data_IF_993384838158
#
_entry.id   IF_993384838158
#
_cell.length_a   1.000
_cell.length_b   1.000
_cell.length_c   1.000
_cell.angle_alpha   90.00
_cell.angle_beta   90.00
_cell.angle_gamma   90.00
#
_symmetry.space_group_name_H-M   'P 1'
#
loop_
_entity.id
_entity.type
_entity.pdbx_description
1 polymer ?
#
# COMPACT_ATOMS: atom_id res chain seq x y z
N UNK A 1 2.91 35.61 -59.79
CA UNK A 1 3.89 34.54 -60.79
C UNK A 1 4.35 33.49 -59.82
N UNK A 2 3.73 32.55 -59.56
CA UNK A 2 4.43 31.27 -58.64
C UNK A 2 4.74 30.48 -60.11
N UNK A 3 5.63 29.79 -59.17
CA UNK A 3 6.30 28.53 -59.68
C UNK A 3 6.23 27.22 -58.29
N UNK A 4 5.96 26.36 -58.40
CA UNK A 4 5.73 25.14 -58.04
C UNK A 4 6.48 24.25 -58.37
N UNK A 5 7.66 23.97 -57.38
CA UNK A 5 8.46 22.58 -57.37
C UNK A 5 8.05 21.30 -57.12
N UNK A 6 7.62 20.23 -57.22
CA UNK A 6 7.33 19.38 -56.83
C UNK A 6 8.74 18.27 -57.43
N UNK A 7 8.93 17.57 -56.08
CA UNK A 7 10.09 16.90 -55.83
C UNK A 7 9.31 15.26 -55.54
N UNK A 8 9.37 14.43 -56.51
CA UNK A 8 9.18 12.95 -56.06
C UNK A 8 10.50 12.38 -56.05
N UNK A 9 10.55 11.93 -54.80
CA UNK A 9 11.53 10.48 -54.13
C UNK A 9 10.90 9.29 -54.33
N UNK A 10 11.38 8.82 -55.24
CA UNK A 10 10.71 7.12 -54.92
C UNK A 10 11.61 6.21 -53.97
N UNK A 11 11.17 6.15 -52.95
CA UNK A 11 11.93 5.01 -52.04
C UNK A 11 11.49 3.42 -52.47
N UNK A 12 12.33 2.73 -52.67
CA UNK A 12 12.73 1.34 -52.66
C UNK A 12 12.50 0.81 -51.55
N UNK A 13 11.63 0.05 -50.79
CA UNK A 13 11.88 -0.77 -50.04
C UNK A 13 11.46 -2.09 -50.48
N UNK A 14 13.26 -2.45 -50.00
CA UNK A 14 13.42 -4.33 -49.76
C UNK A 14 13.13 -4.57 -48.37
N UNK A 15 11.62 -5.09 -48.31
CA UNK A 15 11.45 -5.62 -46.63
C UNK A 15 12.03 -6.95 -46.33
N UNK A 16 13.18 -7.11 -45.46
CA UNK A 16 13.34 -8.22 -44.81
C UNK A 16 12.36 -8.68 -44.00
N UNK A 17 11.69 -9.51 -44.34
CA UNK A 17 10.53 -10.45 -43.23
C UNK A 17 11.52 -10.85 -42.07
N UNK A 18 11.17 -10.67 -40.79
CA UNK A 18 12.03 -11.72 -39.67
C UNK A 18 11.24 -12.83 -39.65
N UNK A 19 11.51 -14.07 -39.04
CA UNK A 19 10.56 -15.07 -38.98
C UNK A 19 9.99 -14.54 -37.76
N UNK A 20 8.59 -15.68 -37.49
CA UNK A 20 7.87 -15.37 -36.71
C UNK A 20 8.31 -15.94 -35.17
N UNK A 21 8.09 -15.86 -34.49
CA UNK A 21 8.68 -15.99 -32.99
C UNK A 21 7.75 -17.14 -32.80
N UNK A 22 7.64 -18.62 -32.32
CA UNK A 22 7.09 -19.65 -32.29
C UNK A 22 6.79 -19.08 -30.63
N UNK A 23 5.38 -19.57 -30.51
CA UNK A 23 4.46 -18.86 -29.33
C UNK A 23 5.28 -20.04 -28.02
N UNK A 24 5.50 -19.95 -27.22
CA UNK A 24 6.25 -20.17 -25.61
C UNK A 24 5.68 -21.20 -25.59
N UNK A 25 5.89 -22.30 -25.12
CA UNK A 25 4.95 -23.28 -24.45
C UNK A 25 4.55 -22.99 -22.79
N UNK A 26 3.08 -23.59 -22.76
CA UNK A 26 2.63 -23.22 -21.56
C UNK A 26 3.82 -23.47 -20.26
N UNK A 27 4.08 -22.92 -19.40
CA UNK A 27 5.37 -23.50 -18.05
C UNK A 27 3.85 -24.40 -17.55
N UNK A 28 4.09 -25.35 -17.01
CA UNK A 28 3.04 -26.43 -16.51
C UNK A 28 2.75 -26.00 -14.95
N UNK A 29 1.37 -26.25 -14.50
CA UNK A 29 1.20 -25.37 -13.77
C UNK A 29 1.90 -26.87 -12.26
N UNK A 30 2.36 -26.20 -11.09
CA UNK A 30 3.08 -26.83 -9.84
C UNK A 30 1.70 -27.61 -9.40
N UNK A 31 2.20 -28.94 -9.28
CA UNK A 31 1.19 -29.54 -8.78
C UNK A 31 0.41 -29.18 -6.58
N UNK A 32 -0.59 -28.68 -7.14
CA UNK A 32 -1.65 -28.41 -5.88
C UNK A 32 -1.24 -30.03 -4.96
N UNK A 33 -0.68 -30.39 -3.83
CA UNK A 33 -1.49 -31.29 -3.32
C UNK A 33 -2.53 -31.01 -2.18
N UNK A 34 -3.50 -31.05 -2.80
CA UNK A 34 -5.10 -31.21 -1.83
C UNK A 34 -4.85 -31.92 -1.12
N UNK A 35 -4.74 -32.29 0.06
CA UNK A 35 -4.86 -33.15 1.46
C UNK A 35 -6.58 -32.32 1.85
N UNK A 36 -7.42 -33.64 1.45
CA UNK A 36 -8.91 -33.10 1.92
C UNK A 36 -9.22 -34.22 3.03
N UNK A 37 -8.81 -34.16 4.80
CA UNK A 37 -8.78 -34.78 5.73
C UNK A 37 -10.14 -34.42 5.80
N UNK A 38 -11.37 -34.94 6.82
CA UNK A 38 -12.34 -34.56 7.32
C UNK A 38 -12.48 -33.87 8.23
N UNK A 39 -13.80 -33.51 8.54
CA UNK A 39 -13.69 -32.48 9.81
C UNK A 39 -13.49 -33.29 11.18
N UNK A 40 -12.84 -32.98 11.97
CA UNK A 40 -13.37 -33.87 13.57
C UNK A 40 -14.22 -33.36 14.40
N UNK A 41 -15.11 -34.56 14.60
CA UNK A 41 -16.39 -34.09 15.34
C UNK A 41 -15.88 -33.41 16.94
N UNK A 42 -16.60 -32.59 17.37
CA UNK A 42 -16.61 -32.01 18.97
C UNK A 42 -15.72 -32.13 19.54
N UNK A 43 -14.90 -31.01 19.59
CA UNK A 43 -14.10 -30.98 21.55
C UNK A 43 -14.34 -29.56 22.32
N UNK A 44 -14.66 -30.07 23.36
CA UNK A 44 -15.03 -29.36 24.71
C UNK A 44 -14.95 -28.13 24.29
N UNK A 45 -15.75 -27.04 24.63
CA UNK A 45 -15.04 -25.28 24.93
C UNK A 45 -13.62 -25.07 25.69
N UNK A 46 -12.84 -24.75 25.19
CA UNK A 46 -11.75 -24.19 26.17
C UNK A 46 -12.18 -23.16 27.11
N UNK A 47 -12.02 -22.65 28.44
CA UNK A 47 -12.24 -21.80 28.98
C UNK A 47 -10.73 -20.68 28.65
N UNK A 48 -11.17 -19.73 28.20
CA UNK A 48 -9.96 -18.38 27.51
C UNK A 48 -8.91 -18.52 28.68
N UNK A 49 -7.93 -19.28 28.13
CA UNK A 49 -6.37 -18.61 29.18
C UNK A 49 -6.17 -17.35 29.09
N UNK A 50 -5.96 -16.70 30.27
CA UNK A 50 -5.61 -15.18 30.70
C UNK A 50 -4.14 -14.74 29.87
N UNK A 51 -4.66 -13.74 28.99
CA UNK A 51 -3.57 -13.02 28.13
C UNK A 51 -1.95 -13.08 29.30
N UNK A 52 -0.92 -13.35 28.02
CA UNK A 52 0.32 -13.19 28.34
C UNK A 52 0.77 -11.57 28.44
N UNK A 53 1.08 -10.94 29.55
CA UNK A 53 1.04 -9.47 29.51
C UNK A 53 2.26 -8.91 28.28
N UNK A 54 1.82 -7.71 28.09
CA UNK A 54 2.44 -7.14 27.02
C UNK A 54 3.61 -7.12 27.39
N UNK A 55 4.94 -8.14 26.58
CA UNK A 55 6.54 -8.53 26.80
C UNK A 55 6.49 -7.07 26.01
N UNK A 56 7.65 -6.65 27.25
CA UNK A 56 8.55 -5.14 26.23
C UNK A 56 8.91 -5.28 25.08
N UNK A 57 8.67 -4.53 23.70
CA UNK A 57 9.27 -4.90 22.92
C UNK A 57 10.84 -4.42 22.39
N UNK A 58 11.36 -5.67 21.84
CA UNK A 58 12.93 -5.17 21.84
C UNK A 58 13.39 -4.14 21.20
N UNK A 59 14.22 -3.18 21.83
CA UNK A 59 14.48 -2.04 21.05
C UNK A 59 15.28 -2.45 19.51
N UNK A 60 14.88 -1.76 18.56
CA UNK A 60 15.04 -1.80 17.04
C UNK A 60 16.75 -1.82 17.16
N UNK A 61 17.22 -2.54 16.51
CA UNK A 61 18.78 -2.27 16.06
C UNK A 61 18.83 -1.08 14.67
N UNK A 62 19.99 -0.60 15.54
CA UNK A 62 20.41 0.85 13.80
C UNK A 62 20.69 -0.28 12.72
N UNK A 63 20.12 0.61 11.49
CA UNK A 63 20.50 -0.24 10.33
C UNK A 63 21.65 0.60 9.44
N UNK A 64 22.56 -0.31 9.19
CA UNK A 64 23.53 0.97 8.47
C UNK A 64 23.90 0.13 6.81
N UNK A 65 24.10 1.21 6.40
CA UNK A 65 24.22 0.87 4.70
C UNK A 65 24.78 -0.37 4.02
N UNK A 66 23.93 -1.41 3.20
CA UNK A 66 23.02 0.06 2.61
C UNK A 66 21.54 -0.02 2.86
N UNK A 67 21.29 -0.74 3.89
CA UNK A 67 20.19 -0.96 4.37
C UNK A 67 19.61 0.34 4.89
N UNK A 68 20.14 1.56 5.50
CA UNK A 68 19.75 2.88 5.89
C UNK A 68 19.44 4.04 4.40
N UNK A 69 18.25 4.49 4.59
CA UNK A 69 17.78 5.66 3.70
C UNK A 69 17.94 6.94 4.68
N UNK A 70 18.54 7.80 4.22
CA UNK A 70 19.21 8.95 4.95
C UNK A 70 18.93 10.07 3.71
N UNK A 71 17.79 11.39 3.60
CA UNK A 71 17.57 12.40 2.51
C UNK A 71 16.91 13.40 3.25
N UNK A 72 17.61 14.49 2.85
CA UNK A 72 17.20 15.80 2.46
C UNK A 72 16.86 16.40 1.42
N UNK A 73 15.19 17.01 1.74
CA UNK A 73 14.45 17.52 0.42
C UNK A 73 15.08 19.17 0.22
N UNK A 74 14.55 19.00 -1.05
CA UNK A 74 15.26 20.55 -1.49
C UNK A 74 14.38 21.94 -0.08
N UNK A 75 13.69 21.92 -0.12
CA UNK A 75 12.31 22.39 1.35
C UNK A 75 13.26 22.26 2.72
N UNK A 76 14.34 21.88 3.03
CA UNK A 76 14.77 21.26 3.85
C UNK A 76 14.68 20.58 4.55
N UNK A 77 13.04 19.69 4.16
CA UNK A 77 12.78 18.94 5.61
C UNK A 77 13.79 17.34 5.19
N UNK A 78 13.87 16.65 5.84
CA UNK A 78 14.84 15.36 6.29
C UNK A 78 13.99 13.94 5.89
N UNK A 79 14.26 13.24 5.82
CA UNK A 79 13.47 11.38 6.44
C UNK A 79 14.58 10.75 5.99
N UNK A 80 14.40 9.21 7.29
CA UNK A 80 15.16 8.78 7.68
C UNK A 80 14.68 7.50 7.97
N UNK A 81 15.03 6.48 7.55
CA UNK A 81 14.14 4.94 7.46
C UNK A 81 15.16 3.93 7.59
N UNK A 82 15.33 3.06 7.67
CA UNK A 82 15.63 1.76 6.71
C UNK A 82 14.69 0.54 6.14
N UNK A 83 15.18 -0.08 5.25
CA UNK A 83 14.55 -1.85 4.45
C UNK A 83 14.83 -2.41 5.13
N UNK A 84 14.20 -3.79 4.95
CA UNK A 84 14.74 -4.88 4.70
C UNK A 84 13.70 -5.50 3.68
N UNK A 85 14.69 -6.87 3.23
CA UNK A 85 13.58 -7.96 2.16
C UNK A 85 13.31 -8.52 2.97
N UNK A 86 12.24 -9.14 3.92
CA UNK A 86 11.63 -9.87 4.31
C UNK A 86 11.10 -11.08 3.58
N UNK A 87 11.55 -12.51 4.00
CA UNK A 87 11.03 -13.28 3.10
C UNK A 87 9.32 -13.61 2.99
N UNK A 88 8.75 -13.22 4.03
CA UNK A 88 6.92 -13.23 3.63
C UNK A 88 6.76 -12.17 2.86
N UNK A 89 7.07 -11.18 3.46
CA UNK A 89 6.42 -9.58 3.17
C UNK A 89 7.18 -8.79 1.98
N UNK A 90 8.11 -9.59 1.69
CA UNK A 90 8.50 -8.75 1.16
C UNK A 90 9.63 -7.21 1.14
N UNK A 91 9.33 -6.29 0.84
CA UNK A 91 10.04 -4.95 1.37
C UNK A 91 9.30 -4.39 2.66
N UNK A 92 10.26 -4.52 3.37
CA UNK A 92 9.73 -4.09 4.54
C UNK A 92 10.30 -2.79 5.29
N UNK A 93 9.45 -1.27 5.33
CA UNK A 93 10.25 -0.30 5.84
C UNK A 93 10.35 0.06 7.41
N UNK A 94 11.38 0.28 8.14
CA UNK A 94 11.50 0.06 9.36
C UNK A 94 12.07 1.44 9.94
N UNK A 95 11.68 2.09 11.56
CA UNK A 95 12.33 2.93 12.15
C UNK A 95 12.09 4.61 11.31
N UNK A 96 10.67 4.57 10.46
CA UNK A 96 10.59 5.80 9.94
C UNK A 96 10.78 7.14 10.55
N UNK A 97 11.07 7.94 10.21
CA UNK A 97 11.65 9.28 10.80
C UNK A 97 11.84 10.32 9.65
N UNK A 98 10.96 11.66 10.45
CA UNK A 98 10.71 12.54 9.95
C UNK A 98 11.32 13.49 10.35
N UNK A 99 12.09 14.69 9.85
CA UNK A 99 12.33 15.62 10.29
C UNK A 99 11.64 17.27 10.03
N UNK A 100 10.94 18.21 10.21
CA UNK A 100 10.49 19.00 9.89
C UNK A 100 11.61 20.31 9.45
N UNK A 101 11.81 20.98 8.59
CA UNK A 101 12.83 22.15 8.71
C UNK A 101 13.04 22.68 9.55
N UNK A 102 14.22 22.90 10.17
CA UNK A 102 14.55 23.41 11.35
C UNK A 102 14.14 22.72 12.96
N UNK A 103 13.36 21.58 13.02
CA UNK A 103 12.81 21.65 13.63
C UNK A 103 13.65 19.77 14.37
N UNK A 104 13.19 19.26 15.68
CA UNK A 104 13.68 18.07 16.16
C UNK A 104 12.89 16.87 14.86
N UNK A 105 13.77 15.56 14.84
CA UNK A 105 13.34 14.27 14.58
C UNK A 105 12.22 13.89 15.19
N UNK A 106 11.01 13.72 14.38
CA UNK A 106 9.98 12.50 15.07
C UNK A 106 9.85 11.51 13.99
N UNK A 107 9.86 10.48 14.97
CA UNK A 107 9.32 9.14 14.41
C UNK A 107 7.55 9.23 13.96
N UNK A 108 7.76 8.41 13.59
CA UNK A 108 6.21 8.38 12.63
C UNK A 108 5.92 7.06 12.59
N UNK A 109 6.39 5.56 12.13
CA UNK A 109 6.09 4.37 12.32
C UNK A 109 7.39 3.69 12.63
N UNK A 110 7.35 2.76 13.52
CA UNK A 110 8.23 1.90 13.50
C UNK A 110 8.75 0.91 12.80
N UNK A 111 7.46 0.66 11.80
CA UNK A 111 7.39 -0.77 10.72
C UNK A 111 6.43 -0.41 9.98
N UNK A 112 6.40 -1.01 8.52
CA UNK A 112 5.56 -0.91 7.56
C UNK A 112 5.68 -1.81 6.64
N UNK A 113 4.76 -2.66 5.87
CA UNK A 113 5.08 -3.40 4.92
C UNK A 113 3.62 -3.51 4.40
N UNK A 114 3.64 -4.56 3.32
CA UNK A 114 2.47 -4.86 2.65
C UNK A 114 2.29 -6.00 3.23
N UNK A 115 0.63 -6.45 3.78
CA UNK A 115 0.24 -7.24 4.45
C UNK A 115 -0.60 -8.57 3.82
N UNK A 116 -1.12 -7.83 2.77
CA UNK A 116 -1.90 -9.04 1.83
C UNK A 116 -1.92 -8.54 0.51
N UNK A 117 -2.26 -9.05 -0.52
CA UNK A 117 -2.96 -8.93 -1.87
C UNK A 117 -4.00 -10.48 -2.12
N UNK A 118 -5.26 -9.81 -1.84
CA UNK A 118 -6.12 -10.86 -2.08
C UNK A 118 -7.03 -10.56 -3.52
N UNK A 119 -6.80 -11.61 -4.11
CA UNK A 119 -7.56 -11.46 -5.68
C UNK A 119 -8.78 -12.98 -5.87
N UNK A 120 -9.97 -12.34 -5.32
CA UNK A 120 -11.00 -12.77 -5.61
C UNK A 120 -11.64 -12.46 -6.97
N UNK A 121 -11.65 -13.81 -7.85
CA UNK A 121 -12.39 -13.93 -9.25
C UNK A 121 -13.69 -13.21 -9.47
N UNK A 122 -14.54 -12.75 -10.04
CA UNK A 122 -16.19 -12.42 -10.75
C UNK A 122 -16.85 -13.49 -10.15
N UNK A 123 -16.23 -14.10 -11.28
CA UNK A 123 -16.50 -15.67 -11.61
C UNK A 123 -16.65 -16.89 -10.20
N UNK A 124 -16.30 -15.98 -9.12
CA UNK A 124 -16.19 -17.13 -7.77
C UNK A 124 -15.04 -17.81 -7.55
N UNK A 125 -14.15 -18.29 -8.45
CA UNK A 125 -12.94 -18.88 -8.18
C UNK A 125 -12.19 -18.68 -9.79
N UNK A 126 -10.33 -18.30 -9.44
CA UNK A 126 -10.01 -18.09 -8.15
C UNK A 126 -10.05 -17.65 -7.08
N UNK A 127 -9.14 -17.63 -6.13
CA UNK A 127 -9.15 -16.94 -5.17
C UNK A 127 -7.68 -17.06 -4.74
N UNK A 128 -7.33 -15.69 -4.60
CA UNK A 128 -5.55 -16.01 -4.79
C UNK A 128 -5.35 -15.09 -3.37
N UNK A 129 -4.48 -15.47 -2.93
CA UNK A 129 -3.92 -14.64 -1.81
C UNK A 129 -1.87 -14.32 -1.83
N UNK A 130 -1.61 -13.18 -2.10
CA UNK A 130 -0.16 -13.24 -3.09
C UNK A 130 0.87 -12.89 -2.54
N UNK A 131 0.76 -12.50 -1.11
CA UNK A 131 1.83 -12.28 0.01
C UNK A 131 2.08 -13.28 0.72
N UNK A 132 3.03 -14.26 0.80
CA UNK A 132 3.21 -15.34 1.63
C UNK A 132 4.93 -15.51 1.59
N UNK A 133 5.19 -15.39 0.48
CA UNK A 133 7.11 -15.71 0.11
C UNK A 133 6.91 -14.36 -0.73
N UNK A 134 6.91 -13.05 -0.85
CA UNK A 134 6.77 -12.11 -1.32
C UNK A 134 8.36 -11.70 -1.53
N UNK A 135 9.22 -11.90 -0.43
CA UNK A 135 10.72 -11.53 -0.63
C UNK A 135 11.50 -12.82 -1.72
N UNK A 136 11.11 -13.79 -1.81
CA UNK A 136 11.57 -14.45 -2.89
C UNK A 136 11.47 -14.30 -4.06
N UNK A 137 10.72 -13.75 -4.31
CA UNK A 137 9.85 -13.16 -5.78
C UNK A 137 10.29 -11.85 -5.98
N UNK A 138 11.37 -11.24 -5.71
CA UNK A 138 11.90 -9.71 -5.80
C UNK A 138 12.47 -10.03 -7.26
N UNK A 139 12.50 -9.19 -7.84
CA UNK A 139 12.71 -8.80 -9.32
C UNK A 139 13.69 -7.96 -9.01
N UNK A 140 15.45 -8.36 -9.79
CA UNK A 140 16.57 -7.46 -10.00
C UNK A 140 16.08 -6.57 -10.80
N UNK A 141 16.33 -5.10 -10.02
CA UNK A 141 16.26 -3.44 -10.87
C UNK A 141 17.20 -3.19 -11.67
N UNK A 142 16.89 -2.96 -12.85
CA UNK A 142 17.98 -2.94 -14.10
C UNK A 142 18.42 -0.82 -13.53
N UNK A 143 19.13 -0.73 -14.51
CA UNK A 143 19.09 0.98 -14.36
C UNK A 143 17.97 1.74 -14.53
N UNK A 144 17.33 0.85 -16.16
CA UNK A 144 16.26 2.25 -16.39
C UNK A 144 15.28 1.69 -14.99
N UNK A 145 15.12 0.58 -14.37
CA UNK A 145 13.69 0.45 -13.57
C UNK A 145 13.56 1.83 -12.25
N UNK A 146 15.26 2.30 -12.26
CA UNK A 146 15.41 2.97 -11.16
C UNK A 146 16.10 4.16 -11.75
N UNK A 147 15.22 5.26 -12.49
CA UNK A 147 15.95 6.55 -12.81
C UNK A 147 16.10 7.34 -12.09
N UNK A 148 17.24 7.99 -12.54
CA UNK A 148 17.63 8.98 -11.45
C UNK A 148 17.62 8.58 -9.84
N UNK A 149 17.65 7.40 -9.61
CA UNK A 149 17.67 6.63 -8.25
C UNK A 149 18.90 5.88 -7.96
N UNK A 150 18.82 5.47 -6.69
CA UNK A 150 19.72 4.48 -6.53
C UNK A 150 19.36 3.11 -6.17
N UNK A 151 20.17 2.43 -7.17
CA UNK A 151 19.77 0.79 -6.68
C UNK A 151 20.56 0.38 -5.24
N UNK A 152 19.81 -0.21 -4.47
CA UNK A 152 20.28 -0.86 -3.13
C UNK A 152 20.02 -2.42 -3.02
N UNK A 153 20.73 -3.57 -3.33
CA UNK A 153 21.09 -4.37 -3.03
C UNK A 153 20.11 -5.52 -4.33
N UNK A 154 20.41 -4.99 -5.68
CA UNK A 154 19.83 -5.04 -6.90
C UNK A 154 18.49 -4.79 -6.73
N UNK A 155 17.49 -5.11 -5.24
CA UNK A 155 16.02 -4.92 -5.53
C UNK A 155 15.41 -3.77 -5.11
N UNK A 156 15.62 -3.11 -4.47
CA UNK A 156 15.39 -1.75 -3.95
C UNK A 156 15.74 -0.69 -4.69
N UNK A 157 14.87 0.34 -5.31
CA UNK A 157 14.99 1.35 -5.64
C UNK A 157 15.03 2.97 -4.66
N UNK A 158 15.74 3.27 -4.30
CA UNK A 158 16.00 5.06 -3.63
C UNK A 158 15.65 6.17 -4.72
N UNK A 159 14.69 7.08 -4.73
CA UNK A 159 14.54 7.92 -5.73
C UNK A 159 13.95 9.18 -5.00
N UNK A 160 14.10 10.05 -6.06
CA UNK A 160 13.12 11.77 -6.14
C UNK A 160 12.48 11.86 -6.93
N UNK A 161 10.99 12.00 -6.97
CA UNK A 161 9.99 12.71 -7.36
C UNK A 161 9.81 14.06 -6.84
N UNK A 162 9.30 14.82 -8.44
CA UNK A 162 8.23 15.99 -8.63
C UNK A 162 6.95 15.39 -7.84
N UNK A 163 6.40 16.32 -7.17
CA UNK A 163 5.09 16.27 -6.76
C UNK A 163 3.72 17.19 -7.06
N UNK A 164 4.49 18.20 -8.32
CA UNK A 164 4.29 19.86 -8.27
C UNK A 164 3.72 20.51 -7.27
N UNK A 165 3.11 21.46 -7.82
CA UNK A 165 3.08 22.30 -6.53
C UNK A 165 2.43 22.08 -4.82
N UNK A 166 3.43 21.74 -3.73
CA UNK A 166 3.28 21.96 -2.55
C UNK A 166 2.31 23.06 -1.99
N UNK A 167 2.11 24.13 -2.26
CA UNK A 167 0.63 25.15 -2.15
C UNK A 167 1.03 26.44 -3.60
N UNK A 168 0.69 26.94 -4.18
CA UNK A 168 -0.16 28.45 -4.76
C UNK A 168 -1.05 29.46 -4.14
N UNK A 169 -0.19 30.39 -3.27
CA UNK A 169 -1.14 31.81 -3.09
C UNK A 169 -1.30 32.83 -3.82
N UNK A 170 -2.36 33.42 -4.42
CA UNK A 170 -2.88 34.53 -5.59
C UNK A 170 -2.38 35.50 -4.41
N UNK A 171 -1.68 36.38 -4.60
CA UNK A 171 -1.64 37.73 -3.83
C UNK A 171 -1.75 38.90 -4.93
N UNK A 172 -3.24 39.87 -4.13
CA UNK A 172 -3.60 40.85 -5.09
C UNK A 172 -2.52 41.93 -5.25
N UNK A 173 -1.96 42.23 -6.73
CA UNK A 173 -1.16 43.32 -6.69
C UNK A 173 0.24 42.80 -6.90
N UNK A 174 0.56 42.03 -6.68
CA UNK A 174 1.91 41.02 -6.27
C UNK A 174 1.76 39.65 -6.92
N UNK A 175 3.47 39.39 -6.99
CA UNK A 175 3.65 37.90 -7.28
C UNK A 175 3.15 37.10 -6.52
N UNK A 176 2.47 35.64 -6.88
CA UNK A 176 2.10 34.84 -5.97
C UNK A 176 3.34 33.99 -5.12
N UNK A 177 2.97 33.13 -4.32
CA UNK A 177 3.44 32.36 -3.03
C UNK A 177 3.33 31.57 -4.12
N UNK A 178 3.90 30.77 -4.17
CA UNK A 178 4.21 29.39 -4.57
C UNK A 178 5.63 28.43 -4.32
N UNK A 179 5.25 27.49 -3.55
CA UNK A 179 6.44 26.21 -3.56
C UNK A 179 6.10 24.80 -4.06
N UNK A 180 6.92 24.31 -4.57
CA UNK A 180 7.15 23.13 -5.26
C UNK A 180 7.12 22.01 -4.02
N UNK A 181 6.69 21.16 -4.76
CA UNK A 181 7.00 19.79 -3.76
C UNK A 181 7.75 18.66 -4.15
N UNK A 182 8.34 17.50 -3.45
CA UNK A 182 9.11 16.58 -4.12
C UNK A 182 8.88 15.44 -2.48
N UNK A 183 9.08 14.35 -3.24
CA UNK A 183 8.99 12.85 -2.70
C UNK A 183 10.05 12.15 -3.18
N UNK A 184 10.79 11.62 -1.39
CA UNK A 184 11.50 10.71 -1.61
C UNK A 184 10.82 9.57 -1.78
N UNK A 185 11.08 8.48 -2.73
CA UNK A 185 10.42 7.39 -3.15
C UNK A 185 11.53 6.04 -2.94
N UNK A 186 10.66 5.13 -2.09
CA UNK A 186 11.47 3.66 -2.19
C UNK A 186 10.72 2.97 -2.62
N UNK A 187 11.02 0.99 -3.60
CA UNK A 187 10.06 0.97 -3.95
C UNK A 187 10.73 -0.54 -4.63
N UNK A 188 10.54 -1.62 -4.34
CA UNK A 188 10.84 -2.90 -4.62
C UNK A 188 9.76 -3.62 -6.17
N UNK A 189 9.85 -4.71 -6.75
CA UNK A 189 9.03 -5.13 -7.62
C UNK A 189 9.25 -6.49 -7.42
N UNK A 190 7.87 -7.23 -7.48
CA UNK A 190 8.02 -8.48 -7.15
C UNK A 190 6.63 -9.57 -8.39
N UNK A 191 7.26 -10.74 -8.39
CA UNK A 191 6.59 -11.53 -9.69
C UNK A 191 5.66 -12.19 -8.94
N UNK A 192 4.95 -12.51 -9.07
CA UNK A 192 3.78 -13.66 -8.52
C UNK A 192 2.25 -13.76 -9.88
N UNK A 193 2.92 -15.42 -9.59
CA UNK A 193 2.04 -15.55 -10.96
C UNK A 193 2.28 -15.06 -12.13
N UNK A 194 1.11 -14.38 -12.96
CA UNK A 194 1.51 -13.53 -14.35
C UNK A 194 1.87 -12.26 -13.52
N UNK A 195 1.22 -11.35 -12.77
CA UNK A 195 1.47 -10.15 -11.73
C UNK A 195 2.77 -10.15 -11.35
N UNK A 196 3.20 -8.94 -12.12
CA UNK A 196 4.24 -8.23 -11.47
C UNK A 196 3.57 -6.83 -10.29
N UNK A 197 3.81 -6.99 -9.25
CA UNK A 197 3.82 -6.02 -7.66
C UNK A 197 4.67 -4.62 -7.85
N UNK A 198 4.40 -3.67 -7.82
CA UNK A 198 5.62 -2.81 -7.50
C UNK A 198 4.92 -2.16 -6.20
N UNK A 199 5.79 -2.65 -5.22
CA UNK A 199 5.29 -2.14 -3.60
C UNK A 199 6.01 -0.94 -3.63
N UNK A 200 5.36 0.28 -3.15
CA UNK A 200 5.80 2.04 -3.27
C UNK A 200 5.45 2.32 -2.29
N UNK A 201 6.72 2.82 -1.82
CA UNK A 201 6.20 4.45 -0.35
C UNK A 201 6.70 5.86 -1.05
N UNK A 202 5.81 6.85 -1.17
CA UNK A 202 6.59 7.91 -1.15
C UNK A 202 6.79 8.51 -0.17
N UNK A 203 7.37 9.75 0.61
CA UNK A 203 7.95 10.26 1.43
C UNK A 203 8.16 11.35 0.98
N UNK A 204 6.81 12.35 1.21
CA UNK A 204 7.01 13.87 0.99
C UNK A 204 7.64 14.61 1.96
N UNK A 205 8.10 16.10 0.90
CA UNK A 205 8.94 16.99 1.87
C UNK A 205 7.73 18.16 2.84
N UNK A 206 6.55 17.64 3.02
CA UNK A 206 4.98 17.55 4.33
C UNK A 206 5.20 16.95 5.37
N UNK A 207 5.81 16.06 4.83
CA UNK A 207 5.96 14.94 6.15
C UNK A 207 4.36 13.32 5.50
N UNK A 208 4.36 13.78 4.63
CA UNK A 208 3.17 12.95 4.37
C UNK A 208 4.00 11.58 3.50
N UNK A 209 3.45 10.43 3.89
CA UNK A 209 3.46 9.38 3.13
C UNK A 209 2.31 8.74 2.60
N UNK A 210 3.22 7.88 1.58
CA UNK A 210 1.84 7.38 0.36
C UNK A 210 2.62 5.93 -0.18
N UNK A 211 1.61 4.95 0.65
CA UNK A 211 2.28 3.58 0.23
C UNK A 211 1.14 3.31 -0.62
N UNK A 212 1.50 2.68 -2.00
CA UNK A 212 1.12 2.53 -3.09
C UNK A 212 1.18 1.03 -3.68
N UNK A 213 0.16 0.18 -4.42
CA UNK A 213 0.95 -0.89 -4.96
C UNK A 213 0.64 -0.72 -6.51
N UNK A 214 1.66 -1.06 -7.67
CA UNK A 214 0.61 -1.11 -8.77
C UNK A 214 1.13 -2.34 -9.33
N UNK A 215 0.30 -2.51 -9.70
CA UNK A 215 -0.08 -3.99 -10.25
C UNK A 215 0.16 -3.60 -11.94
N UNK A 216 0.80 -4.65 -12.56
CA UNK A 216 1.34 -4.81 -14.01
C UNK A 216 1.37 -6.13 -14.50
N UNK A 217 1.91 -6.77 -15.82
CA UNK A 217 2.23 -8.13 -15.88
C UNK A 217 1.09 -8.48 -17.12
N UNK A 218 0.69 -9.76 -16.93
CA UNK A 218 -0.03 -9.89 -18.19
C UNK A 218 -1.79 -10.70 -17.31
N UNK A 219 -2.99 -10.62 -17.71
CA UNK A 219 -4.06 -10.98 -17.61
C UNK A 219 -4.48 -12.38 -17.42
N UNK A 220 -5.00 -12.72 -16.85
CA UNK A 220 -5.57 -14.53 -17.03
C UNK A 220 -6.90 -14.54 -17.50
N UNK A 221 -6.84 -15.62 -18.11
CA UNK A 221 -8.10 -16.18 -19.21
C UNK A 221 -8.57 -17.01 -18.64
N UNK A 222 -9.08 -16.94 -16.82
CA UNK A 222 -9.74 -17.93 -16.28
C UNK A 222 -11.61 -17.80 -16.67
N UNK A 223 -12.00 -17.27 -17.75
CA UNK A 223 -13.47 -17.64 -18.06
C UNK A 223 -13.76 -17.92 -20.18
N UNK A 224 -14.75 -17.82 -20.10
CA UNK A 224 -14.98 -18.32 -21.26
C UNK A 224 -16.56 -17.29 -21.36
N UNK A 225 -17.04 -16.59 -20.79
CA UNK A 225 -18.00 -16.11 -20.80
C UNK A 225 -17.96 -14.12 -20.45
N UNK A 226 -18.54 -13.46 -20.99
CA UNK A 226 -18.50 -12.37 -21.07
C UNK A 226 -19.05 -11.22 -19.88
N UNK A 227 -19.57 -12.38 -18.90
CA UNK A 227 -20.49 -11.68 -17.33
C UNK A 227 -19.03 -11.42 -16.78
N UNK A 228 -18.14 -12.49 -17.01
CA UNK A 228 -17.21 -12.05 -15.89
C UNK A 228 -15.54 -12.07 -16.81
N UNK A 229 -15.68 -11.52 -17.56
CA UNK A 229 -14.32 -11.11 -18.37
C UNK A 229 -14.49 -10.23 -19.50
N UNK A 230 -13.24 -10.02 -19.92
CA UNK A 230 -13.45 -8.70 -21.78
C UNK A 230 -12.68 -9.87 -22.43
N UNK A 231 -12.91 -9.48 -23.69
CA UNK A 231 -12.31 -10.11 -24.89
C UNK A 231 -11.15 -9.01 -25.01
N UNK A 232 -9.73 -9.43 -25.15
CA UNK A 232 -8.70 -7.89 -25.44
C UNK A 232 -7.82 -9.29 -26.48
N UNK A 233 -7.80 -7.83 -27.49
CA UNK A 233 -7.13 -8.35 -28.30
C UNK A 233 -7.60 -8.72 -29.76
N UNK A 234 -7.33 -8.06 -31.12
CA UNK A 234 -8.29 -8.33 -32.39
C UNK A 234 -8.31 -9.46 -32.98
N UNK A 235 -9.51 -9.89 -32.54
CA UNK A 235 -10.47 -11.05 -33.23
C UNK A 235 -10.15 -12.71 -31.54
N UNK A 236 -10.01 -11.81 -30.84
CA UNK A 236 -10.00 -12.90 -29.20
C UNK A 236 -11.43 -13.94 -29.42
N UNK A 237 -11.03 -14.73 -28.68
CA UNK A 237 -12.27 -15.68 -28.54
C UNK A 237 -12.31 -15.81 -27.07
N UNK A 238 -11.22 -15.49 -26.27
CA UNK A 238 -11.12 -15.89 -25.19
C UNK A 238 -11.10 -14.63 -24.19
N UNK A 239 -11.99 -14.88 -22.84
CA UNK A 239 -11.90 -13.17 -21.83
C UNK A 239 -10.96 -13.60 -21.34
N UNK A 240 -10.25 -11.88 -20.56
CA UNK A 240 -9.59 -11.82 -19.72
C UNK A 240 -10.24 -11.77 -18.34
N UNK A 241 -9.94 -12.46 -17.38
CA UNK A 241 -11.22 -12.08 -16.16
C UNK A 241 -11.07 -11.26 -15.63
N UNK A 242 -12.10 -10.74 -14.99
CA UNK A 242 -12.58 -9.68 -13.88
C UNK A 242 -12.03 -10.15 -12.46
N UNK A 243 -11.81 -9.27 -11.81
CA UNK A 243 -11.05 -9.52 -10.59
C UNK A 243 -11.11 -8.43 -9.79
N UNK A 244 -11.13 -8.04 -8.22
CA UNK A 244 -11.02 -7.18 -7.03
C UNK A 244 -9.54 -7.58 -6.61
N UNK A 245 -8.09 -6.39 -6.62
CA UNK A 245 -7.17 -6.56 -5.31
C UNK A 245 -7.71 -6.03 -4.32
N UNK A 246 -7.87 -6.91 -3.25
CA UNK A 246 -8.23 -5.90 -1.83
C UNK A 246 -6.25 -6.07 -1.54
N UNK A 247 -5.99 -4.91 -1.43
CA UNK A 247 -4.60 -4.87 -0.99
C UNK A 247 -4.60 -4.29 0.49
N UNK A 248 -3.81 -5.30 1.43
CA UNK A 248 -3.68 -4.71 2.80
C UNK A 248 -2.05 -4.17 3.28
N UNK A 249 -1.97 -3.22 4.07
CA UNK A 249 -0.75 -2.53 4.54
C UNK A 249 -0.76 -2.78 6.27
N UNK A 250 0.23 -3.29 6.38
CA UNK A 250 0.33 -2.93 8.21
C UNK A 250 1.51 -1.95 8.43
N UNK A 251 0.45 -1.68 9.35
CA UNK A 251 0.77 0.42 9.80
C UNK A 251 1.23 0.08 11.27
N UNK A 252 2.60 0.08 12.18
CA UNK A 252 3.13 -0.32 13.39
C UNK A 252 3.48 1.43 13.33
N UNK A 253 2.86 2.20 13.95
CA UNK A 253 3.06 3.53 14.57
C UNK A 253 3.74 3.32 15.71
N UNK A 254 4.61 4.68 15.67
CA UNK A 254 5.19 5.11 17.10
C UNK A 254 5.58 7.05 17.07
N UNK A 255 4.48 6.89 17.20
CA UNK A 255 4.83 8.53 16.87
C UNK A 255 5.42 9.89 18.50
N UNK A 256 6.35 9.94 17.50
CA UNK A 256 7.22 10.63 18.91
C UNK A 256 8.54 9.45 19.43
N UNK A 257 8.33 8.54 18.84
CA UNK A 257 9.02 7.22 19.64
C UNK A 257 8.20 6.85 21.11
N UNK A 258 7.14 6.58 20.91
CA UNK A 258 6.24 6.14 22.09
C UNK A 258 5.32 5.01 21.47
N UNK A 259 5.24 4.13 22.16
CA UNK A 259 4.26 3.11 22.14
C UNK A 259 2.73 3.16 22.49
N UNK A 260 2.85 4.28 23.16
CA UNK A 260 1.38 4.85 23.72
C UNK A 260 0.25 5.93 22.67
N UNK A 261 0.21 4.98 21.28
CA UNK A 261 -0.38 6.44 20.85
C UNK A 261 -2.10 5.99 20.86
N UNK A 262 -2.95 6.76 20.75
CA UNK A 262 -4.15 6.64 20.57
C UNK A 262 -4.68 6.94 18.75
N UNK A 263 -5.68 6.06 18.43
CA UNK A 263 -6.12 5.34 17.13
C UNK A 263 -7.86 6.33 17.76
N UNK A 264 -7.88 8.03 16.88
CA UNK A 264 -9.06 8.45 16.62
C UNK A 264 -9.96 8.31 15.35
N UNK A 265 -10.94 7.70 15.44
CA UNK A 265 -11.74 7.97 14.46
C UNK A 265 -12.49 9.13 14.31
N UNK A 266 -12.78 9.87 13.25
CA UNK A 266 -13.69 11.44 12.92
C UNK A 266 -14.91 11.24 12.26
N UNK A 267 -16.19 11.22 12.60
CA UNK A 267 -17.33 11.52 11.79
C UNK A 267 -17.93 12.41 12.33
N UNK A 268 -18.91 13.24 11.01
CA UNK A 268 -19.67 14.01 11.40
C UNK A 268 -20.84 14.00 11.22
N UNK A 269 -21.65 14.78 12.46
CA UNK A 269 -23.48 14.59 12.52
C UNK A 269 -23.91 15.72 11.60
N UNK A 270 -25.10 15.39 11.63
CA UNK A 270 -25.69 16.45 10.45
C UNK A 270 -26.00 16.00 8.88
N UNK A 271 -26.77 16.46 8.22
CA UNK A 271 -27.34 16.01 6.56
C UNK A 271 -27.64 17.24 5.83
N UNK A 272 -27.42 17.12 4.63
CA UNK A 272 -27.58 18.08 3.69
C UNK A 272 -27.46 19.78 3.90
N UNK A 273 -27.97 20.49 4.02
CA UNK A 273 -27.43 21.84 4.54
C UNK A 273 -27.59 22.66 6.15
N UNK A 274 -27.57 21.49 6.78
CA UNK A 274 -27.59 21.24 8.08
C UNK A 274 -26.14 22.09 8.43
N UNK A 275 -26.36 22.32 9.87
CA UNK A 275 -24.75 22.31 10.23
C UNK A 275 -24.26 21.49 11.12
N UNK A 276 -22.63 20.74 10.47
CA UNK A 276 -22.13 19.37 10.98
C UNK A 276 -21.34 19.64 12.19
N UNK A 277 -21.47 18.93 12.80
CA UNK A 277 -20.44 18.97 14.02
C UNK A 277 -19.20 17.83 13.72
N UNK A 278 -18.35 17.80 14.15
CA UNK A 278 -17.24 17.01 14.42
C UNK A 278 -17.57 15.90 15.14
N UNK A 279 -17.38 14.68 15.05
CA UNK A 279 -17.89 13.55 16.02
C UNK A 279 -16.11 12.92 16.26
N UNK A 280 -15.56 12.64 17.26
CA UNK A 280 -14.53 11.89 17.58
C UNK A 280 -14.85 10.78 18.49
N UNK A 281 -14.14 9.70 18.11
CA UNK A 281 -14.32 8.20 18.95
C UNK A 281 -12.93 8.06 19.18
N UNK A 282 -12.62 7.63 19.76
CA UNK A 282 -10.91 6.96 20.89
C UNK A 282 -10.90 5.47 20.47
N UNK A 283 -10.47 4.88 19.84
CA UNK A 283 -10.43 3.64 20.25
C UNK A 283 -9.60 3.39 21.85
N UNK A 284 -10.16 2.72 22.42
CA UNK A 284 -9.49 2.13 23.69
C UNK A 284 -9.39 0.25 23.83
N UNK A 285 -10.00 -0.49 22.73
CA UNK A 285 -10.06 -1.61 22.46
C UNK A 285 -9.91 -1.74 21.24
N UNK A 286 -9.17 -3.30 20.34
CA UNK A 286 -9.26 -3.78 19.31
C UNK A 286 -10.49 -3.20 18.69
N UNK A 287 -10.52 -3.06 17.20
CA UNK A 287 -11.57 -2.54 16.36
C UNK A 287 -11.44 -2.67 14.99
N UNK A 288 -12.76 -2.65 14.38
CA UNK A 288 -13.12 -2.58 13.08
C UNK A 288 -13.55 -1.65 12.50
N UNK A 289 -13.58 -0.53 11.74
CA UNK A 289 -14.08 0.71 10.91
C UNK A 289 -14.34 0.57 9.65
N UNK A 290 -15.18 0.79 8.82
CA UNK A 290 -15.28 0.87 7.63
C UNK A 290 -15.61 2.34 7.22
N UNK A 291 -15.05 3.00 5.77
CA UNK A 291 -14.90 3.61 5.02
C UNK A 291 -16.34 4.14 5.18
N UNK A 292 -16.65 5.71 5.17
CA UNK A 292 -17.81 6.41 4.86
C UNK A 292 -18.10 8.03 4.65
N UNK A 293 -18.64 8.54 3.86
CA UNK A 293 -18.60 9.41 3.46
C UNK A 293 -18.14 10.70 4.83
N UNK A 294 -16.92 11.47 4.52
CA UNK A 294 -16.36 12.46 5.47
C UNK A 294 -15.58 11.82 6.91
N UNK A 295 -15.79 10.56 6.83
CA UNK A 295 -14.87 9.75 7.96
C UNK A 295 -13.23 9.70 7.26
N UNK A 296 -12.79 9.91 8.69
CA UNK A 296 -11.40 9.71 8.58
C UNK A 296 -10.61 9.46 9.86
N UNK A 297 -9.55 8.90 10.00
CA UNK A 297 -9.23 8.39 11.34
C UNK A 297 -7.37 9.31 11.28
N UNK A 298 -7.28 9.20 12.58
CA UNK A 298 -5.73 9.42 12.87
C UNK A 298 -5.02 8.74 14.30
N UNK A 299 -3.65 8.48 13.85
CA UNK A 299 -2.49 8.24 15.04
C UNK A 299 -2.19 9.32 15.96
N UNK A 300 -2.46 9.47 17.31
CA UNK A 300 -2.01 10.40 18.38
C UNK A 300 -1.04 10.49 19.12
N UNK A 301 0.12 11.06 18.93
CA UNK A 301 0.49 10.93 20.33
C UNK A 301 0.16 11.64 21.94
N UNK A 302 -0.52 10.75 22.72
CA UNK A 302 -0.40 11.64 24.20
C UNK A 302 -0.19 12.34 24.86
N UNK A 303 1.12 12.85 24.47
CA UNK A 303 1.63 13.64 25.02
C UNK A 303 2.54 15.03 24.56
N UNK A 304 3.15 14.82 23.20
CA UNK A 304 3.48 15.11 22.55
C UNK A 304 2.82 16.21 21.73
N UNK A 305 3.61 17.80 21.65
CA UNK A 305 2.33 18.54 21.27
C UNK A 305 3.87 19.23 20.65
N UNK A 306 2.81 20.03 19.86
CA UNK A 306 3.76 21.35 18.72
C UNK A 306 3.86 22.30 19.46
N UNK A 307 4.30 23.65 18.98
CA UNK A 307 4.83 24.63 19.23
C UNK A 307 2.81 25.63 19.74
N UNK A 308 2.06 25.57 19.03
CA UNK A 308 0.84 25.87 19.71
C UNK A 308 0.16 24.90 20.52
N UNK A 309 0.54 23.77 20.97
CA UNK A 309 -0.10 23.07 21.97
C UNK A 309 -0.94 21.89 21.41
N UNK A 310 -0.94 21.76 19.85
CA UNK A 310 -1.87 20.69 19.67
C UNK A 310 -0.94 19.48 19.37
N UNK A 311 -1.86 18.21 20.32
CA UNK A 311 -1.43 16.82 19.88
C UNK A 311 -0.52 16.72 18.73
N UNK A 312 0.58 16.19 18.40
CA UNK A 312 1.57 15.79 17.27
C UNK A 312 0.44 13.93 16.79
N UNK A 313 0.07 14.17 15.26
CA UNK A 313 -0.29 13.08 14.78
C UNK A 313 -0.31 12.75 13.16
N UNK A 314 -0.45 11.69 12.93
CA UNK A 314 -0.76 11.34 11.31
C UNK A 314 -2.36 11.24 10.96
N UNK A 315 -3.16 12.18 10.02
CA UNK A 315 -4.07 10.91 9.66
C UNK A 315 -4.21 9.97 8.50
N UNK A 316 -5.13 9.35 8.72
CA UNK A 316 -5.09 8.02 7.40
C UNK A 316 -6.25 8.43 6.81
N UNK A 317 -5.95 8.90 5.17
CA UNK A 317 -7.42 9.33 4.53
C UNK A 317 -7.35 8.12 3.25
N UNK A 318 -7.81 7.14 3.21
CA UNK A 318 -8.63 6.33 2.58
C UNK A 318 -9.82 6.65 1.59
N UNK A 319 -9.79 7.24 0.78
CA UNK A 319 -11.23 8.20 0.22
C UNK A 319 -11.06 7.28 -1.33
N UNK A 320 -10.51 6.64 -1.81
CA UNK A 320 -10.52 6.08 -3.20
C UNK A 320 -10.13 4.44 -3.80
N UNK A 321 -11.48 4.29 -2.99
CA UNK A 321 -11.14 2.42 -3.02
C UNK A 321 -12.66 1.89 -3.56
N UNK A 322 -12.06 0.73 -4.28
CA UNK A 322 -13.27 0.14 -4.87
C UNK A 322 -13.53 -1.09 -3.41
N UNK A 323 -14.65 -1.24 -2.96
CA UNK A 323 -14.47 -2.00 -1.59
C UNK A 323 -15.06 -3.16 -1.87
N UNK A 324 -14.30 -4.33 -1.40
CA UNK A 324 -14.99 -5.88 -1.96
C UNK A 324 -15.34 -6.14 -0.65
N UNK A 325 -16.49 -6.60 -0.33
CA UNK A 325 -16.83 -7.18 0.59
C UNK A 325 -17.12 -8.91 0.61
N UNK A 326 -16.46 -9.57 0.75
CA UNK A 326 -16.50 -11.04 0.56
C UNK A 326 -17.12 -11.80 1.29
N UNK A 327 -17.52 -12.88 1.48
CA UNK A 327 -18.27 -13.86 1.91
C UNK A 327 -17.66 -14.31 3.41
N UNK A 328 -18.30 -14.73 3.81
CA UNK A 328 -17.74 -15.47 5.32
C UNK A 328 -16.88 -16.11 5.96
N UNK A 329 -16.39 -16.83 4.73
CA UNK A 329 -15.17 -16.91 5.22
C UNK A 329 -13.83 -16.05 4.67
N UNK A 330 -14.46 -14.79 4.38
CA UNK A 330 -13.48 -13.64 3.61
C UNK A 330 -14.00 -12.30 4.65
N UNK A 331 -14.23 -12.94 6.25
CA UNK A 331 -14.75 -11.94 6.96
C UNK A 331 -13.31 -10.90 7.09
N UNK A 332 -12.21 -10.85 6.82
CA UNK A 332 -11.34 -9.80 7.26
C UNK A 332 -11.36 -8.97 5.71
N UNK A 333 -11.78 -9.05 4.47
CA UNK A 333 -12.37 -7.85 3.75
C UNK A 333 -13.53 -6.72 4.07
N UNK A 334 -14.26 -7.60 5.17
CA UNK A 334 -15.27 -6.55 5.62
C UNK A 334 -15.05 -5.03 6.73
N UNK A 335 -13.93 -5.07 6.39
CA UNK A 335 -13.73 -3.67 6.81
C UNK A 335 -12.42 -2.76 6.04
N UNK A 336 -12.23 -1.63 6.31
CA UNK A 336 -10.98 -1.08 5.67
C UNK A 336 -10.19 -0.32 6.42
N UNK A 337 -10.48 -0.41 7.66
CA UNK A 337 -9.42 -0.24 9.03
C UNK A 337 -9.84 -1.57 9.81
N UNK A 338 -8.64 -2.10 10.45
CA UNK A 338 -8.41 -2.92 11.61
C UNK A 338 -7.60 -2.13 12.19
N UNK A 339 -7.48 -1.87 14.09
CA UNK A 339 -6.71 -1.92 14.69
C UNK A 339 -6.58 -2.80 15.77
N UNK A 340 -4.84 -3.31 15.82
CA UNK A 340 -4.92 -4.27 17.12
C UNK A 340 -4.41 -4.36 17.71
N UNK A 341 -3.84 -4.77 18.71
CA UNK A 341 -3.00 -4.27 19.93
C UNK A 341 -1.31 -5.20 19.18
N UNK A 342 -0.60 -4.71 19.58
CA UNK A 342 0.88 -5.22 18.95
C UNK A 342 1.05 -6.86 19.24
N UNK A 343 1.36 -7.70 18.34
CA UNK A 343 1.82 -8.60 18.30
C UNK A 343 2.83 -9.09 17.18
N UNK A 344 3.90 -9.61 17.66
CA UNK A 344 5.20 -10.14 16.58
C UNK A 344 4.67 -10.90 15.63
N UNK A 345 4.00 -12.07 16.36
CA UNK A 345 3.04 -12.97 15.09
C UNK A 345 1.94 -12.88 14.25
N UNK A 346 1.64 -11.65 14.33
CA UNK A 346 0.55 -10.94 13.25
C UNK A 346 1.34 -9.99 12.44
N UNK A 347 1.58 -10.88 11.15
CA UNK A 347 2.51 -10.05 9.84
C UNK A 347 1.34 -10.06 8.84
N UNK A 348 0.42 -11.06 8.55
CA UNK A 348 -0.52 -10.59 7.45
C UNK A 348 -1.60 -11.02 7.71
N UNK A 349 -2.29 -10.19 6.99
CA UNK A 349 -4.16 -9.68 7.11
C UNK A 349 -5.18 -10.74 6.93
N UNK A 350 -3.98 -11.87 5.93
CA UNK A 350 -5.02 -13.31 5.77
C UNK A 350 -3.90 -14.40 5.65
N UNK A 351 -4.04 -15.31 5.98
CA UNK A 351 -3.32 -16.96 5.80
C UNK A 351 -2.10 -16.48 6.44
N UNK A 352 -2.15 -15.79 7.52
CA UNK A 352 -0.90 -15.96 8.47
C UNK A 352 -0.23 -16.94 8.53
N UNK A 353 1.17 -16.84 8.44
CA UNK A 353 1.87 -18.39 8.40
C UNK A 353 2.79 -18.59 10.03
N UNK A 354 2.33 -17.32 10.63
CA UNK A 354 3.39 -17.34 12.27
C UNK A 354 2.33 -18.33 13.17
N UNK A 355 3.12 -19.28 13.84
CA UNK A 355 2.55 -20.06 15.08
C UNK A 355 2.09 -18.57 15.94
N UNK A 356 1.08 -19.19 17.12
CA UNK A 356 0.87 -18.39 18.04
C UNK A 356 -0.28 -17.67 17.93
N UNK A 357 -0.57 -16.94 16.47
CA UNK A 357 -1.71 -16.00 16.47
C UNK A 357 -2.45 -16.37 15.07
N UNK A 358 -3.99 -15.95 15.43
CA UNK A 358 -4.81 -16.62 14.24
C UNK A 358 -4.56 -16.17 13.25
N UNK A 359 -5.15 -16.48 11.97
CA UNK A 359 -4.73 -16.86 10.77
C UNK A 359 -5.19 -15.62 9.96
N UNK A 360 -5.95 -14.38 10.53
CA UNK A 360 -6.38 -13.29 9.90
C UNK A 360 -7.04 -12.34 10.66
N UNK A 361 -6.97 -10.88 10.57
CA UNK A 361 -7.02 -9.50 10.64
C UNK A 361 -8.53 -9.68 11.28
N UNK A 362 -9.28 -9.89 10.70
CA UNK A 362 -10.60 -10.63 11.75
C UNK A 362 -11.04 -11.45 12.52
N UNK A 363 -9.83 -12.02 13.01
CA UNK A 363 -9.59 -12.72 14.53
C UNK A 363 -8.69 -12.23 15.47
N UNK A 364 -7.40 -11.01 14.70
CA UNK A 364 -6.70 -10.81 15.45
C UNK A 364 -7.36 -9.42 16.73
N UNK A 365 -8.79 -8.84 15.82
CA UNK A 365 -9.40 -7.71 16.57
C UNK A 365 -10.36 -8.41 17.09
N UNK A 366 -10.04 -9.09 18.31
CA UNK A 366 -10.68 -9.88 19.71
C UNK A 366 -11.44 -8.98 20.57
N UNK A 367 -11.28 -7.54 20.49
CA UNK A 367 -11.83 -6.56 21.49
C UNK A 367 -10.69 -6.40 22.84
N UNK A 368 -9.89 -6.73 22.80
CA UNK A 368 -8.20 -6.72 23.61
C UNK A 368 -8.37 -5.35 23.82
N UNK A 369 -7.95 -4.75 24.86
CA UNK A 369 -7.00 -3.63 25.00
C UNK A 369 -6.38 -2.84 24.68
N UNK A 370 -6.34 -1.61 23.90
CA UNK A 370 -4.78 -1.12 23.17
C UNK A 370 -3.82 -0.51 24.14
N UNK A 371 -2.88 -0.80 24.18
CA UNK A 371 -1.63 -0.22 24.63
C UNK A 371 -0.68 0.29 23.63
N UNK A 372 -0.99 -0.48 22.46
CA UNK A 372 0.51 0.21 21.58
C UNK A 372 0.01 -0.80 20.19
N UNK A 373 -0.78 0.43 19.46
CA UNK A 373 -1.64 -0.11 18.36
C UNK A 373 -1.29 -0.39 16.93
N UNK A 374 -1.60 -1.26 16.26
CA UNK A 374 -1.25 -1.45 15.02
C UNK A 374 -2.35 -1.53 14.07
N UNK A 375 -2.22 -0.47 12.87
CA UNK A 375 -3.04 -0.41 12.16
C UNK A 375 -2.84 -1.36 10.84
N UNK A 376 -4.13 -2.04 10.44
CA UNK A 376 -4.35 -2.73 8.96
C UNK A 376 -5.32 -2.01 7.94
N UNK A 377 -4.44 -1.03 6.80
CA UNK A 377 -5.59 -0.53 6.19
C UNK A 377 -5.62 -1.50 4.45
N UNK A 378 -6.74 -1.96 4.00
CA UNK A 378 -7.47 -2.46 3.31
C UNK A 378 -7.53 -1.11 2.12
N UNK A 379 -7.04 -1.51 1.19
CA UNK A 379 -7.76 -0.84 0.20
C UNK A 379 -8.59 -1.44 -1.16
N UNK A 380 -9.20 -1.08 -1.68
CA UNK A 380 -9.62 -2.03 -3.31
C UNK A 380 -9.56 -1.69 -4.14
N UNK A 381 -8.71 -2.21 -5.39
CA UNK A 381 -9.19 -1.94 -6.58
C UNK A 381 -9.82 -2.92 -7.56
N UNK A 382 -10.97 -2.82 -8.38
CA UNK A 382 -11.57 -3.34 -8.80
C UNK A 382 -10.85 -3.37 -10.34
N UNK A 383 -10.91 -4.74 -10.95
CA UNK A 383 -9.81 -4.62 -12.03
C UNK A 383 -11.08 -5.64 -13.30
N UNK A 384 -11.70 -4.58 -13.75
CA UNK A 384 -12.48 -5.36 -15.13
C UNK A 384 -11.52 -5.04 -15.95
N UNK A 385 -11.51 -5.81 -17.32
CA UNK A 385 -9.95 -5.98 -18.17
C UNK A 385 -10.89 -4.96 -19.22
N UNK A 386 -9.90 -4.66 -19.67
CA UNK A 386 -9.72 -3.42 -21.22
C UNK A 386 -9.13 -4.07 -22.36
N UNK A 387 -9.24 -2.63 -23.49
CA UNK A 387 -7.89 -3.63 -24.94
C UNK A 387 -6.81 -2.86 -23.97
N UNK A 388 -6.67 -1.76 -23.62
CA UNK A 388 -5.31 -0.82 -23.43
C UNK A 388 -4.68 -1.89 -21.84
N UNK A 389 -5.39 -3.55 -21.65
CA UNK A 389 -4.78 -4.02 -20.68
C UNK A 389 -3.72 -5.36 -21.40
N UNK A 390 -3.82 -4.96 -23.00
CA UNK A 390 -2.62 -6.06 -23.77
C UNK A 390 -1.70 -6.14 -22.83
N UNK A 391 -0.65 -7.61 -22.96
CA UNK A 391 0.41 -7.75 -22.27
C UNK A 391 1.50 -7.09 -23.31
N UNK A 392 2.32 -6.44 -22.67
CA UNK A 392 2.25 -6.09 -21.25
C UNK A 392 1.20 -4.97 -20.41
N UNK A 393 0.51 -5.60 -19.59
CA UNK A 393 -0.52 -4.53 -19.14
C UNK A 393 0.30 -3.54 -18.42
N UNK A 394 -1.07 -2.08 -18.85
CA UNK A 394 -0.18 -1.15 -18.05
C UNK A 394 -0.44 -0.95 -16.42
N UNK A 395 0.37 -0.60 -15.92
CA UNK A 395 0.57 -0.58 -13.76
C UNK A 395 -0.54 0.37 -13.89
N UNK A 396 -1.67 -0.55 -12.73
CA UNK A 396 -2.97 0.07 -12.08
C UNK A 396 -2.66 0.40 -10.73
N UNK A 397 -2.37 1.86 -10.48
CA UNK A 397 -2.09 2.05 -9.10
C UNK A 397 -3.05 2.39 -8.06
N UNK A 398 -2.91 1.73 -6.88
CA UNK A 398 -4.07 2.02 -5.67
C UNK A 398 -2.83 2.11 -4.57
N UNK A 399 -3.47 2.70 -3.62
CA UNK A 399 -2.98 3.34 -2.06
C UNK A 399 -3.96 4.31 -1.13
N UNK A 400 -3.74 4.87 -0.50
CA UNK A 400 -3.68 5.36 0.32
C UNK A 400 -2.58 6.62 1.08
N UNK A 401 -3.09 7.51 1.71
CA UNK A 401 -2.12 8.80 2.32
C UNK A 401 -2.16 8.54 3.55
N UNK A 402 -1.05 8.93 4.20
CA UNK A 402 -1.02 9.41 6.04
C UNK A 402 -0.20 10.81 6.00
N UNK A 403 -1.24 11.79 6.35
CA UNK A 403 -0.76 13.40 6.32
C UNK A 403 -0.22 13.48 7.81
N UNK A 404 0.88 14.14 7.82
CA UNK A 404 0.41 15.00 9.14
C UNK A 404 -0.46 15.62 9.55
N UNK A 405 -0.71 15.57 10.52
CA UNK A 405 -1.83 16.80 11.61
C UNK A 405 -0.88 17.15 13.03
N UNK A 406 -0.90 18.44 12.88
CA UNK A 406 -0.86 19.19 13.82
C UNK A 406 1.04 18.87 14.33
N UNK A 407 1.58 18.14 13.05
CA UNK A 407 2.96 18.01 13.33
C UNK A 407 4.63 19.24 13.42
N UNK A 408 3.64 20.61 12.94
CA UNK A 408 4.48 21.48 12.77
C UNK A 408 3.03 22.61 13.21
N UNK A 409 3.52 23.55 13.40
CA UNK A 409 2.83 24.74 13.85
C UNK A 409 2.54 25.69 12.52
N UNK A 410 2.85 25.55 11.40
CA UNK A 410 3.19 26.65 10.41
C UNK A 410 3.36 25.50 8.75
N UNK A 411 3.03 25.86 8.14
CA UNK A 411 3.27 25.42 6.87
C UNK A 411 4.91 24.99 6.83
N UNK A 412 5.06 23.85 6.11
CA UNK A 412 6.34 23.16 6.42
C UNK A 412 7.73 23.80 5.26
N UNK A 413 6.64 24.35 4.47
CA UNK A 413 7.03 25.22 3.28
C UNK A 413 7.58 26.93 3.17
#
# INVERSE_FOLDING_TARGET
MFLRLTLSCALLAGGLAAPPSAPGAPIPPLPLTSSSAPPPTGAPAETPAAAPGSAARPAATPCNAPYRVDKTLPNGARWQLCWEMRNVEGLTLTRIVYTPKGQRPITVLRSTSLAQIHVPYDKGRPRYHDIGSLGYTAIPLRAADCPLGERREQFVCVTTRARGHAYLKALPDQLNKTAQGRDLVVFAAFQVGWYTYLAEWAFSDDGAITPRVGATGSLAGFTTTPEHGWPIGVGASGFEASHTHNIFWRLDFDVAGRADDVVEQYDFSGSGTASRKILRTAFTAEAKSVSRPMRWWRVVDRKVRNADGHRVSWEINNSDTAQYRGPADEAFTRADLYVTDYRSCERLATVNPAPGCARSVDRYTNGERLADPVLWVNVGYHHVPRDEDADPMPSHWQGFRITPRDVTAKNPH
#
